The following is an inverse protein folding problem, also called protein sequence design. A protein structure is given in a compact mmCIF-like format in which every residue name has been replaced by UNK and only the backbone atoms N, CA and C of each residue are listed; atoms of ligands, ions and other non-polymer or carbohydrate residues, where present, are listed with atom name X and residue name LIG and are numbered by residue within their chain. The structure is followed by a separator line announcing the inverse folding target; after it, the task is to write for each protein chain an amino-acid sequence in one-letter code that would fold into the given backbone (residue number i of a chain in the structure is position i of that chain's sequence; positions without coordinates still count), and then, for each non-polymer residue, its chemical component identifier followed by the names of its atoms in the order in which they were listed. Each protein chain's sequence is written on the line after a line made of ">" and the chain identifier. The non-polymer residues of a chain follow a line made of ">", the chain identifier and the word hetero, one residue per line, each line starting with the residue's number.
data_IF_429266239233
#
_entry.id   IF_429266239233
#
_cell.length_a   1.000
_cell.length_b   1.000
_cell.length_c   1.000
_cell.angle_alpha   90.00
_cell.angle_beta   90.00
_cell.angle_gamma   90.00
#
_symmetry.space_group_name_H-M   'P 1'
#
loop_
_entity.id
_entity.type
_entity.pdbx_description
1 polymer ?
#
# COMPACT_ATOMS: atom_id res chain seq x y z
N UNK A 1 -25.62 -38.94 4.37
CA UNK A 1 -26.68 -37.71 3.64
C UNK A 1 -25.53 -36.45 2.44
N UNK A 2 -25.06 -36.83 2.03
CA UNK A 2 -24.15 -36.38 0.87
C UNK A 2 -24.79 -34.83 0.30
N UNK A 3 -23.88 -33.73 0.46
CA UNK A 3 -23.83 -32.73 -0.33
C UNK A 3 -22.25 -32.32 -0.80
N UNK A 4 -21.49 -33.05 -1.86
CA UNK A 4 -21.23 -32.50 -2.56
C UNK A 4 -21.55 -30.81 -3.54
N UNK A 5 -20.62 -30.20 -3.53
CA UNK A 5 -20.88 -28.88 -4.62
C UNK A 5 -19.94 -28.55 -5.59
N UNK A 6 -20.00 -29.11 -6.80
CA UNK A 6 -18.90 -28.79 -7.96
C UNK A 6 -18.48 -26.87 -8.09
N UNK A 7 -17.49 -26.94 -8.68
CA UNK A 7 -16.99 -25.49 -8.83
C UNK A 7 -17.98 -24.92 -10.46
N UNK A 8 -18.63 -23.87 -9.76
CA UNK A 8 -19.25 -22.95 -10.82
C UNK A 8 -18.41 -22.04 -11.58
N UNK A 9 -17.79 -22.19 -12.81
CA UNK A 9 -17.32 -21.13 -13.60
C UNK A 9 -18.50 -20.28 -13.88
N UNK A 10 -18.22 -18.83 -13.51
CA UNK A 10 -19.08 -18.02 -13.71
C UNK A 10 -19.29 -17.75 -15.41
N UNK A 11 -19.84 -18.75 -15.99
CA UNK A 11 -20.18 -18.16 -17.40
C UNK A 11 -20.65 -16.61 -17.64
N UNK A 12 -20.51 -15.43 -17.65
CA UNK A 12 -20.25 -14.09 -17.87
C UNK A 12 -21.67 -14.38 -18.90
N UNK A 13 -22.85 -14.17 -18.13
CA UNK A 13 -24.43 -14.27 -19.15
C UNK A 13 -24.89 -12.92 -19.25
N UNK A 14 -23.88 -12.20 -19.89
CA UNK A 14 -24.34 -11.23 -20.78
C UNK A 14 -24.52 -11.57 -22.28
N UNK A 15 -25.79 -11.46 -22.62
CA UNK A 15 -26.36 -12.58 -23.76
C UNK A 15 -26.14 -11.54 -25.10
N UNK A 16 -25.65 -12.26 -26.21
CA UNK A 16 -25.06 -12.12 -27.27
C UNK A 16 -26.62 -11.27 -28.23
N UNK A 17 -27.76 -10.85 -27.41
CA UNK A 17 -29.01 -10.21 -27.66
C UNK A 17 -28.41 -8.74 -28.23
N UNK A 18 -27.61 -7.78 -27.25
CA UNK A 18 -27.46 -6.97 -27.79
C UNK A 18 -26.59 -6.51 -28.73
N UNK A 19 -25.82 -7.91 -28.91
CA UNK A 19 -25.16 -7.74 -30.44
C UNK A 19 -26.37 -7.58 -31.65
N UNK A 20 -26.92 -8.60 -31.59
CA UNK A 20 -27.86 -8.95 -32.80
C UNK A 20 -28.69 -7.79 -32.72
N UNK A 21 -29.50 -7.01 -31.75
CA UNK A 21 -30.28 -5.94 -32.03
C UNK A 21 -29.76 -4.78 -32.84
N UNK A 22 -28.14 -4.60 -32.57
CA UNK A 22 -27.41 -3.63 -33.33
C UNK A 22 -26.93 -3.88 -34.57
N UNK A 23 -27.08 -5.18 -35.25
CA UNK A 23 -26.58 -5.77 -36.85
C UNK A 23 -28.34 -5.44 -37.52
N UNK A 24 -29.12 -5.63 -36.60
CA UNK A 24 -30.49 -5.57 -37.17
C UNK A 24 -30.92 -3.99 -37.06
N UNK A 25 -30.02 -3.14 -36.61
CA UNK A 25 -30.50 -1.54 -36.56
C UNK A 25 -29.17 -1.39 -37.57
N UNK A 26 -28.21 -1.22 -37.62
CA UNK A 26 -27.36 -1.47 -38.55
C UNK A 26 -27.40 -2.11 -40.36
N UNK A 27 -28.43 -2.84 -40.39
CA UNK A 27 -29.00 -3.11 -42.15
C UNK A 27 -29.84 -2.78 -42.74
N UNK A 28 -30.53 -1.11 -41.34
CA UNK A 28 -31.41 -0.83 -42.13
C UNK A 28 -31.24 0.54 -42.24
N UNK A 29 -29.82 1.35 -42.10
CA UNK A 29 -29.32 2.38 -42.91
C UNK A 29 -27.94 2.03 -43.40
N UNK A 30 -28.46 1.50 -44.57
CA UNK A 30 -27.16 1.33 -45.55
C UNK A 30 -27.86 2.07 -46.71
N UNK A 31 -26.74 3.74 -46.56
CA UNK A 31 -26.56 4.27 -47.77
C UNK A 31 -25.37 4.30 -47.86
N UNK A 32 -24.95 4.05 -49.27
CA UNK A 32 -23.91 3.60 -49.95
C UNK A 32 -22.92 4.96 -49.86
N UNK A 33 -21.81 4.91 -49.28
CA UNK A 33 -20.61 5.80 -49.23
C UNK A 33 -20.01 6.16 -47.77
N UNK A 34 -20.21 5.64 -46.52
CA UNK A 34 -20.16 6.49 -45.09
C UNK A 34 -19.57 5.40 -44.36
N UNK A 35 -19.74 3.89 -45.06
CA UNK A 35 -19.53 2.70 -43.29
C UNK A 35 -18.42 2.48 -42.91
N UNK A 36 -17.12 3.22 -43.92
CA UNK A 36 -15.36 2.82 -43.50
C UNK A 36 -15.21 3.44 -42.16
N UNK A 37 -15.60 5.31 -42.45
CA UNK A 37 -15.28 5.91 -40.93
C UNK A 37 -15.61 5.68 -39.74
N UNK A 38 -16.92 5.55 -39.35
CA UNK A 38 -17.48 4.93 -38.61
C UNK A 38 -16.36 3.92 -38.06
N UNK A 39 -16.78 2.74 -38.16
CA UNK A 39 -15.87 1.38 -38.11
C UNK A 39 -14.78 1.60 -37.54
N UNK A 40 -14.08 2.46 -38.53
CA UNK A 40 -12.53 3.44 -37.63
C UNK A 40 -12.95 3.95 -36.45
N UNK A 41 -13.33 4.97 -36.42
CA UNK A 41 -13.35 5.81 -35.06
C UNK A 41 -13.72 4.66 -34.22
N UNK A 42 -14.68 4.12 -34.24
CA UNK A 42 -15.36 2.92 -33.07
C UNK A 42 -14.15 2.09 -32.56
N UNK A 43 -13.36 1.63 -33.68
CA UNK A 43 -12.41 0.54 -33.37
C UNK A 43 -11.05 1.29 -32.52
N UNK A 44 -10.71 2.75 -32.95
CA UNK A 44 -9.70 3.87 -32.65
C UNK A 44 -10.14 4.33 -31.29
N UNK A 45 -11.38 4.24 -30.49
CA UNK A 45 -11.75 4.76 -29.77
C UNK A 45 -11.52 3.42 -28.76
N UNK A 46 -11.86 2.02 -29.03
CA UNK A 46 -11.93 0.90 -28.31
C UNK A 46 -10.26 0.67 -27.52
N UNK A 47 -9.51 0.88 -28.77
CA UNK A 47 -8.12 0.50 -28.67
C UNK A 47 -7.79 1.70 -27.91
N UNK A 48 -7.91 2.98 -27.74
CA UNK A 48 -7.71 3.75 -27.23
C UNK A 48 -8.06 4.00 -25.58
N UNK A 49 -9.10 2.80 -25.67
CA UNK A 49 -9.42 2.43 -24.02
C UNK A 49 -9.09 1.81 -23.73
N UNK A 50 -8.69 0.59 -24.25
CA UNK A 50 -7.36 -0.96 -23.59
C UNK A 50 -6.11 -0.21 -23.62
N UNK A 51 -5.56 0.77 -24.23
CA UNK A 51 -4.11 1.19 -23.74
C UNK A 51 -3.88 2.15 -22.74
N UNK A 52 -5.89 2.91 -22.60
CA UNK A 52 -5.72 3.41 -21.00
C UNK A 52 -5.65 2.48 -19.73
N UNK A 53 -6.16 1.45 -19.78
CA UNK A 53 -6.47 0.65 -19.04
C UNK A 53 -5.28 -0.15 -18.49
N UNK A 54 -4.51 -0.38 -19.81
CA UNK A 54 -3.22 -1.47 -19.53
C UNK A 54 -1.91 -0.27 -18.64
N UNK A 55 -1.85 0.74 -19.14
CA UNK A 55 -1.20 2.01 -18.95
C UNK A 55 -0.76 2.15 -17.53
N UNK A 56 -2.46 1.60 -16.90
CA UNK A 56 -2.45 2.51 -15.21
C UNK A 56 -2.66 0.65 -14.82
N UNK A 57 -1.93 -0.42 -14.95
CA UNK A 57 -1.83 -1.14 -14.24
C UNK A 57 -0.25 -1.53 -13.91
N UNK A 58 0.63 -0.77 -14.72
CA UNK A 58 2.05 -1.00 -14.70
C UNK A 58 2.97 0.40 -13.96
N UNK A 59 2.29 1.10 -12.53
CA UNK A 59 3.05 1.72 -12.11
C UNK A 59 2.80 0.91 -11.28
N UNK A 60 3.68 -0.11 -10.74
CA UNK A 60 4.45 -0.73 -9.45
C UNK A 60 4.40 0.81 -8.69
N UNK A 61 4.17 1.56 -7.76
CA UNK A 61 4.32 2.48 -7.21
C UNK A 61 4.97 2.14 -6.33
N UNK A 62 6.94 1.90 -6.49
CA UNK A 62 7.67 2.13 -5.10
C UNK A 62 7.44 2.77 -4.36
N UNK A 63 7.19 1.92 -3.25
CA UNK A 63 7.64 2.26 -2.16
C UNK A 63 8.11 1.86 -0.88
N UNK A 64 9.10 2.39 -0.23
CA UNK A 64 9.66 2.34 1.12
C UNK A 64 8.33 2.70 1.95
N UNK A 65 8.85 1.59 3.05
CA UNK A 65 8.45 1.67 4.18
C UNK A 65 9.35 1.65 5.24
N UNK A 66 9.34 2.70 6.04
CA UNK A 66 10.40 2.75 6.96
C UNK A 66 9.58 2.76 8.18
N UNK A 67 10.27 1.42 8.94
CA UNK A 67 9.75 1.68 11.04
C UNK A 67 10.52 2.15 11.82
N UNK A 68 10.11 2.72 12.75
CA UNK A 68 11.18 3.62 13.60
C UNK A 68 10.63 3.22 15.15
N UNK A 69 11.50 2.26 15.66
CA UNK A 69 10.88 1.99 17.10
C UNK A 69 12.35 2.22 18.02
N UNK A 70 12.04 2.99 19.34
CA UNK A 70 12.40 3.52 20.35
C UNK A 70 11.32 3.43 21.56
N UNK A 71 12.46 3.49 22.76
CA UNK A 71 11.63 3.00 24.02
C UNK A 71 11.02 4.82 24.34
N UNK A 72 11.68 5.63 24.01
CA UNK A 72 11.04 7.04 24.57
C UNK A 72 10.80 7.68 22.96
N UNK A 73 9.45 8.10 23.53
CA UNK A 73 8.53 8.46 22.63
C UNK A 73 9.20 9.78 22.10
N UNK A 74 10.02 11.22 23.06
CA UNK A 74 10.42 12.06 22.42
C UNK A 74 11.57 12.22 21.67
N UNK A 75 12.33 11.15 21.36
CA UNK A 75 13.68 10.45 21.06
C UNK A 75 12.89 10.32 19.51
N UNK A 76 11.79 9.62 19.57
CA UNK A 76 11.39 8.74 18.70
C UNK A 76 10.74 9.73 17.27
N UNK A 77 10.34 11.01 17.59
CA UNK A 77 9.70 12.12 17.05
C UNK A 77 10.52 12.90 16.48
N UNK A 78 11.13 12.98 17.58
CA UNK A 78 12.69 14.15 16.65
C UNK A 78 13.40 12.96 15.20
N UNK A 79 13.23 11.83 15.49
CA UNK A 79 14.16 11.36 14.44
C UNK A 79 12.89 10.99 13.53
N UNK A 80 11.91 10.73 13.57
CA UNK A 80 10.81 10.50 12.65
C UNK A 80 10.59 11.96 11.84
N UNK A 81 10.84 13.31 12.48
CA UNK A 81 10.97 14.60 12.01
C UNK A 81 12.00 14.59 11.04
N UNK A 82 12.95 14.02 11.70
CA UNK A 82 14.32 14.24 10.44
C UNK A 82 14.19 13.48 9.49
N UNK A 83 13.76 12.23 9.01
CA UNK A 83 13.11 11.11 8.38
C UNK A 83 12.53 12.31 7.39
N UNK A 84 11.48 12.27 7.64
CA UNK A 84 10.34 13.01 7.03
C UNK A 84 11.32 14.75 5.81
N UNK A 85 11.93 15.49 7.04
CA UNK A 85 12.68 16.32 6.41
C UNK A 85 13.41 16.08 5.29
N UNK A 86 14.54 15.43 5.38
CA UNK A 86 15.52 14.55 4.39
C UNK A 86 14.86 14.49 3.38
N UNK A 87 13.85 13.32 3.49
CA UNK A 87 12.94 13.01 2.61
C UNK A 87 11.77 13.84 1.64
N UNK A 88 11.59 14.95 2.11
CA UNK A 88 10.60 16.17 1.41
C UNK A 88 11.64 16.99 0.59
N UNK A 89 13.09 16.94 1.56
CA UNK A 89 14.20 17.94 0.50
C UNK A 89 14.66 17.14 -0.74
N UNK A 90 14.56 15.54 -0.91
CA UNK A 90 15.01 15.58 -1.97
C UNK A 90 13.92 14.83 -3.39
N UNK A 91 12.80 15.58 -2.74
CA UNK A 91 11.80 15.92 -3.69
C UNK A 91 10.67 14.69 -3.41
N UNK A 92 10.46 13.58 -2.49
CA UNK A 92 10.03 12.50 -2.29
C UNK A 92 8.26 12.95 -1.86
N UNK A 93 7.45 12.36 -1.97
CA UNK A 93 6.55 12.13 -1.95
C UNK A 93 6.29 11.77 -0.13
N UNK A 94 6.25 12.02 0.75
CA UNK A 94 5.98 11.51 2.03
C UNK A 94 4.55 11.14 2.74
N UNK A 95 4.06 10.76 3.23
CA UNK A 95 2.87 9.97 3.78
C UNK A 95 3.27 9.74 5.20
N UNK A 96 3.32 10.84 6.43
CA UNK A 96 3.40 11.15 7.09
C UNK A 96 3.85 10.62 8.31
N UNK A 97 4.56 10.36 9.45
CA UNK A 97 4.19 9.51 10.48
C UNK A 97 3.25 9.06 11.11
N UNK A 98 2.95 7.76 11.14
CA UNK A 98 1.82 6.86 11.44
C UNK A 98 2.52 6.06 12.61
N UNK A 99 1.30 7.15 13.83
CA UNK A 99 1.78 6.25 14.95
C UNK A 99 1.08 4.57 15.43
N UNK A 100 2.00 3.50 15.52
CA UNK A 100 1.58 2.12 15.41
C UNK A 100 1.61 2.38 17.31
N UNK A 101 0.13 0.63 17.70
CA UNK A 101 0.28 0.29 18.87
C UNK A 101 1.89 0.00 19.47
N UNK A 102 1.88 0.40 20.84
CA UNK A 102 3.06 0.81 21.45
C UNK A 102 3.24 -0.95 22.16
N UNK A 103 4.09 -1.40 22.44
CA UNK A 103 4.47 -2.68 22.82
C UNK A 103 4.68 -2.63 24.15
N UNK A 104 3.41 -3.23 25.31
CA UNK A 104 3.98 -3.45 26.58
C UNK A 104 4.27 -4.45 26.65
N UNK A 105 5.53 -4.65 27.33
CA UNK A 105 6.26 -6.34 28.47
C UNK A 105 6.22 -5.75 29.73
N UNK A 106 5.16 -6.89 30.46
CA UNK A 106 5.27 -6.53 31.91
C UNK A 106 6.07 -7.44 32.64
N UNK A 107 7.55 -7.81 33.36
CA UNK A 107 7.79 -8.81 34.02
C UNK A 107 7.53 -8.51 35.26
N UNK A 108 7.20 -9.24 36.22
CA UNK A 108 6.74 -9.73 37.30
C UNK A 108 7.73 -10.52 38.61
N UNK A 109 8.42 -9.57 39.09
CA UNK A 109 9.84 -10.41 40.02
C UNK A 109 9.04 -10.54 41.47
N UNK A 110 9.22 -11.51 42.21
CA UNK A 110 9.31 -11.30 43.65
C UNK A 110 10.49 -11.08 44.47
N UNK A 111 9.90 -10.35 45.64
CA UNK A 111 10.62 -9.19 46.00
C UNK A 111 11.90 -9.90 46.88
N UNK A 112 11.14 -11.22 47.05
CA UNK A 112 11.83 -11.64 48.27
C UNK A 112 12.45 -13.01 47.36
N UNK A 113 13.24 -13.61 47.84
CA UNK A 113 13.80 -14.54 47.49
C UNK A 113 13.06 -16.10 47.95
N UNK A 114 12.43 -16.00 49.26
CA UNK A 114 11.89 -16.99 49.93
C UNK A 114 10.38 -16.06 50.66
N UNK A 115 9.39 -17.05 51.05
CA UNK A 115 8.12 -16.26 50.82
C UNK A 115 7.55 -15.36 50.78
N UNK A 116 6.57 -15.31 51.07
CA UNK A 116 5.82 -13.70 50.65
C UNK A 116 5.73 -13.72 49.36
N UNK A 117 5.17 -14.44 48.63
CA UNK A 117 4.66 -14.98 47.40
C UNK A 117 3.74 -13.43 46.68
N UNK A 118 2.87 -12.92 47.51
CA UNK A 118 2.09 -11.71 47.38
C UNK A 118 2.98 -10.52 47.42
N UNK A 119 4.40 -9.97 47.88
CA UNK A 119 4.56 -9.28 47.68
C UNK A 119 5.85 -9.29 46.01
N UNK A 120 5.58 -8.37 44.79
CA UNK A 120 5.77 -8.66 43.92
C UNK A 120 6.31 -7.20 43.33
N UNK A 121 7.55 -7.42 42.47
CA UNK A 121 7.54 -5.94 41.75
C UNK A 121 7.27 -6.31 39.99
N UNK A 122 6.71 -5.05 39.01
CA UNK A 122 6.18 -5.15 37.91
C UNK A 122 6.92 -4.34 37.39
N UNK A 123 7.93 -4.86 36.00
CA UNK A 123 8.55 -3.90 35.85
C UNK A 123 8.08 -3.62 34.32
N UNK A 124 8.04 -2.72 33.61
CA UNK A 124 6.72 -2.12 32.48
C UNK A 124 8.18 -1.82 31.55
N UNK A 125 8.22 -2.46 30.10
CA UNK A 125 9.18 -2.53 28.98
C UNK A 125 8.09 -1.57 27.62
N UNK A 126 8.30 -0.55 27.48
CA UNK A 126 7.19 0.19 26.44
C UNK A 126 7.99 0.39 24.78
N UNK A 127 7.83 -0.25 24.00
CA UNK A 127 8.16 0.21 22.30
C UNK A 127 7.26 0.54 21.80
N UNK A 128 7.73 2.11 21.63
CA UNK A 128 7.11 3.19 20.52
C UNK A 128 7.37 2.77 19.48
N UNK A 129 6.52 2.76 18.35
CA UNK A 129 6.63 2.54 16.71
C UNK A 129 6.00 3.63 16.24
N UNK A 130 6.75 3.98 15.12
CA UNK A 130 6.18 5.10 14.22
C UNK A 130 6.09 4.17 12.48
N UNK A 131 5.22 4.47 11.45
CA UNK A 131 5.78 3.97 10.41
C UNK A 131 5.53 5.47 9.59
N UNK A 132 6.34 5.62 8.45
CA UNK A 132 6.23 6.13 7.35
C UNK A 132 6.57 5.89 5.75
N UNK A 133 5.91 5.99 4.94
CA UNK A 133 5.75 5.53 4.05
C UNK A 133 6.05 6.54 2.86
N UNK A 134 7.48 6.22 2.42
CA UNK A 134 8.39 7.06 1.19
C UNK A 134 7.34 6.46 -0.46
N UNK A 135 6.51 7.61 -0.91
CA UNK A 135 5.85 6.98 -2.09
C UNK A 135 7.05 7.76 -3.25
N UNK A 136 7.48 6.78 -4.54
CA UNK A 136 8.29 7.24 -5.39
C UNK A 136 9.66 7.67 -4.98
N UNK A 137 10.83 7.24 -4.37
CA UNK A 137 11.74 7.23 -3.76
C UNK A 137 12.90 7.61 -5.42
N UNK A 138 13.54 8.20 -5.32
CA UNK A 138 14.71 8.46 -6.27
C UNK A 138 15.80 7.93 -5.63
N UNK A 139 16.76 7.19 -6.48
CA UNK A 139 18.03 6.92 -5.92
C UNK A 139 18.82 7.82 -4.90
N UNK A 140 18.63 9.82 -5.15
CA UNK A 140 19.30 10.07 -4.29
C UNK A 140 18.40 10.44 -2.46
N UNK A 141 17.51 9.68 -2.75
CA UNK A 141 16.26 9.67 -1.55
C UNK A 141 16.68 8.71 -0.57
N UNK A 142 17.47 7.28 -1.37
CA UNK A 142 18.20 6.09 -0.72
C UNK A 142 19.12 6.47 -0.36
N UNK A 143 20.16 7.36 -0.91
CA UNK A 143 21.11 7.28 -0.51
C UNK A 143 21.59 8.24 0.89
N UNK A 144 20.61 9.42 0.73
CA UNK A 144 19.98 10.53 2.07
C UNK A 144 19.82 9.74 3.19
N UNK A 145 19.06 8.95 3.03
CA UNK A 145 18.34 7.81 4.07
C UNK A 145 19.54 7.26 4.90
N UNK A 146 20.48 6.99 4.00
CA UNK A 146 21.22 5.40 4.44
C UNK A 146 22.45 6.45 5.05
N UNK A 147 22.63 7.66 5.06
CA UNK A 147 23.47 8.79 5.13
C UNK A 147 22.99 9.85 6.60
N UNK A 148 21.82 9.18 6.87
CA UNK A 148 21.02 10.19 7.99
C UNK A 148 21.83 9.42 9.36
N UNK A 149 22.08 10.42 10.01
CA UNK A 149 22.69 10.12 11.78
C UNK A 149 21.44 10.78 12.67
N UNK A 150 21.16 9.23 12.96
CA UNK A 150 20.17 9.02 14.09
C UNK A 150 20.89 9.07 15.81
N UNK A 151 19.67 9.55 16.69
CA UNK A 151 20.55 9.33 18.13
C UNK A 151 19.98 8.17 18.41
N UNK A 152 21.09 7.69 19.30
CA UNK A 152 20.99 6.51 20.01
C UNK A 152 20.25 5.81 20.40
N UNK A 153 19.27 4.89 20.77
CA UNK A 153 18.20 4.15 21.13
C UNK A 153 16.93 4.35 20.01
N UNK A 154 17.48 4.57 18.84
CA UNK A 154 16.14 4.63 17.95
C UNK A 154 16.74 3.30 16.91
N UNK A 155 15.75 2.43 16.88
CA UNK A 155 15.94 0.80 15.94
C UNK A 155 15.20 1.51 14.37
N UNK A 156 15.69 1.68 13.39
CA UNK A 156 15.22 1.70 11.62
C UNK A 156 15.39 0.44 11.15
N UNK A 157 13.60 -0.17 10.77
CA UNK A 157 13.92 -1.12 9.75
C UNK A 157 13.41 -0.64 8.48
N UNK A 158 14.31 -0.96 7.29
CA UNK A 158 13.16 -0.36 6.01
C UNK A 158 13.11 -1.44 5.00
N UNK A 159 11.63 -1.49 4.37
CA UNK A 159 11.03 -2.29 3.72
C UNK A 159 11.04 -2.01 2.81
N UNK A 160 11.39 -2.30 1.06
CA UNK A 160 10.96 -2.13 -0.27
C UNK A 160 9.95 -2.87 -0.70
#
# INVERSE_FOLDING_TARGET
>A
MSWLRPGGKLKSTYPNFIIQIWDLILVRYKTPGSVTTCQAIFKAKIYKRREISMAKTVATSEKIRIRVKAYEPSILDQSAAKIVDTAKKTGAKVSGPIPLPTKKEIVTVIRSPHKHKDSREQFEMRTHKRVIDILYPSQKTVDSLMKLELPAGVDIEIKL
#
